data_IF_975963679810
#
_entry.id   IF_975963679810
#
_cell.length_a   1.000
_cell.length_b   1.000
_cell.length_c   1.000
_cell.angle_alpha   90.00
_cell.angle_beta   90.00
_cell.angle_gamma   90.00
#
_symmetry.space_group_name_H-M   'P 1'
#
loop_
_entity.id
_entity.type
_entity.pdbx_description
1 polymer ?
#
# COMPACT_ATOMS: atom_id res chain seq x y z
N UNK A 1 -16.77 -4.07 5.62
CA UNK A 1 -17.05 -3.64 4.60
C UNK A 1 -16.13 -4.46 3.24
N UNK A 2 -14.59 -4.34 3.24
CA UNK A 2 -14.11 -5.38 2.67
C UNK A 2 -14.14 -6.42 2.81
N UNK A 3 -14.34 -7.29 4.11
CA UNK A 3 -14.00 -8.69 3.96
C UNK A 3 -15.54 -9.13 3.59
N UNK A 4 -16.84 -8.66 3.70
CA UNK A 4 -17.67 -9.16 2.69
C UNK A 4 -18.12 -9.56 1.52
N UNK A 5 -16.82 -8.27 0.56
CA UNK A 5 -17.30 -8.15 -0.39
C UNK A 5 -18.50 -7.85 -1.35
N UNK A 6 -19.69 -7.21 -0.71
CA UNK A 6 -20.96 -6.40 -0.77
C UNK A 6 -20.75 -5.38 -2.12
N UNK A 7 -21.23 -5.51 -2.67
CA UNK A 7 -21.36 -3.86 -3.27
C UNK A 7 -20.41 -3.39 -3.97
N UNK A 8 -19.40 -4.40 -4.41
CA UNK A 8 -18.08 -4.05 -5.23
C UNK A 8 -18.29 -3.25 -6.69
N UNK A 9 -18.24 -2.49 -7.06
CA UNK A 9 -18.15 -2.19 -8.35
C UNK A 9 -16.49 -2.01 -8.99
N UNK A 10 -15.54 -2.49 -8.18
CA UNK A 10 -13.79 -2.57 -8.93
C UNK A 10 -13.30 -3.88 -8.56
N UNK A 11 -12.47 -4.24 -9.21
CA UNK A 11 -11.11 -5.20 -8.95
C UNK A 11 -9.67 -4.85 -8.94
N UNK A 12 -8.98 -5.17 -8.00
CA UNK A 12 -7.55 -5.03 -7.65
C UNK A 12 -6.92 -6.39 -8.40
N UNK A 13 -6.23 -6.27 -9.32
CA UNK A 13 -5.67 -7.45 -9.72
C UNK A 13 -4.22 -8.05 -9.43
N UNK A 14 -3.94 -8.44 -8.96
CA UNK A 14 -2.38 -8.41 -8.09
C UNK A 14 -2.15 -10.05 -8.39
N UNK A 15 -1.14 -10.11 -9.83
CA UNK A 15 -0.45 -10.90 -10.54
C UNK A 15 -1.86 -11.92 -11.15
N UNK A 16 -1.70 -13.51 -10.43
CA UNK A 16 -3.09 -13.93 -10.82
C UNK A 16 -4.76 -14.09 -9.48
N UNK A 17 -4.18 -12.73 -8.99
CA UNK A 17 -5.20 -12.81 -7.66
C UNK A 17 -5.87 -11.38 -7.80
N UNK A 18 -7.53 -12.05 -7.92
CA UNK A 18 -8.43 -10.51 -8.00
C UNK A 18 -8.97 -10.70 -6.82
N UNK A 19 -9.11 -8.88 -6.47
CA UNK A 19 -9.54 -8.87 -4.93
C UNK A 19 -10.78 -7.94 -5.38
N UNK A 20 -11.74 -7.86 -4.92
CA UNK A 20 -13.23 -7.12 -5.26
C UNK A 20 -13.13 -5.98 -3.98
N UNK A 21 -13.41 -4.82 -4.82
CA UNK A 21 -12.86 -3.44 -3.89
C UNK A 21 -14.43 -2.14 -4.16
N UNK A 22 -13.78 -1.25 -3.81
CA UNK A 22 -15.38 0.01 -3.86
C UNK A 22 -14.11 0.99 -4.51
N UNK A 23 -14.57 1.66 -5.64
CA UNK A 23 -14.20 2.83 -6.27
C UNK A 23 -14.18 4.02 -5.14
N UNK A 24 -15.36 4.51 -4.71
CA UNK A 24 -15.50 5.52 -4.03
C UNK A 24 -14.77 5.58 -2.82
N UNK A 25 -14.11 4.32 -2.15
CA UNK A 25 -13.30 4.23 -0.77
C UNK A 25 -12.00 4.41 -1.64
N UNK A 26 -11.76 3.38 -2.50
CA UNK A 26 -9.99 3.56 -2.85
C UNK A 26 -9.96 5.14 -3.36
N UNK A 27 -11.08 6.32 -3.87
CA UNK A 27 -10.17 7.26 -4.76
C UNK A 27 -10.51 8.16 -3.37
N UNK A 28 -11.45 8.27 -2.51
CA UNK A 28 -11.38 8.72 -1.34
C UNK A 28 -10.11 8.77 -0.15
N UNK A 29 -9.44 7.61 0.02
CA UNK A 29 -8.49 7.80 0.65
C UNK A 29 -7.11 7.68 0.11
N UNK A 30 -7.07 7.49 -1.33
CA UNK A 30 -5.71 7.62 -2.03
C UNK A 30 -5.89 8.30 -3.12
N UNK A 31 -4.82 9.78 -3.35
CA UNK A 31 -5.17 10.58 -4.34
C UNK A 31 -4.68 9.56 -6.05
N UNK A 32 -3.35 8.46 -5.46
CA UNK A 32 -3.12 7.57 -6.43
C UNK A 32 -4.43 6.77 -7.31
N UNK A 33 -5.34 6.08 -6.55
CA UNK A 33 -5.96 5.70 -6.87
C UNK A 33 -7.21 6.54 -7.42
N UNK A 34 -7.43 7.67 -7.16
CA UNK A 34 -8.42 8.84 -7.63
C UNK A 34 -7.96 9.01 -8.93
N UNK A 35 -6.94 9.33 -8.95
CA UNK A 35 -6.38 9.06 -10.61
C UNK A 35 -6.17 8.48 -11.27
N UNK A 36 -6.28 7.39 -10.85
CA UNK A 36 -6.35 5.81 -11.78
C UNK A 36 -7.77 5.71 -12.10
N UNK A 37 -8.50 5.37 -11.10
CA UNK A 37 -10.01 5.79 -11.23
C UNK A 37 -10.48 6.61 -12.33
N UNK A 38 -10.25 8.16 -11.71
CA UNK A 38 -10.77 9.24 -12.77
C UNK A 38 -10.06 8.97 -14.13
N UNK A 39 -9.05 8.72 -14.37
CA UNK A 39 -8.70 8.49 -16.14
C UNK A 39 -9.35 7.25 -16.54
N UNK A 40 -9.33 5.71 -15.66
CA UNK A 40 -10.29 4.78 -15.98
C UNK A 40 -11.48 4.56 -16.83
N UNK A 41 -12.24 5.94 -15.66
CA UNK A 41 -14.04 6.44 -16.26
C UNK A 41 -13.75 6.93 -17.60
N UNK A 42 -12.64 8.01 -17.89
CA UNK A 42 -13.00 8.67 -19.36
C UNK A 42 -12.48 8.09 -19.95
N UNK A 43 -12.13 6.93 -20.58
CA UNK A 43 -11.62 5.97 -21.12
C UNK A 43 -12.50 5.17 -21.41
N UNK A 44 -13.51 5.06 -21.09
CA UNK A 44 -14.58 3.51 -20.96
C UNK A 44 -13.97 1.69 -20.83
N UNK A 45 -12.69 2.04 -19.63
CA UNK A 45 -11.78 0.98 -19.26
C UNK A 45 -12.68 0.20 -18.14
N UNK A 46 -12.30 -1.24 -18.35
CA UNK A 46 -12.34 -2.45 -17.67
C UNK A 46 -12.54 -1.49 -15.99
N UNK A 47 -13.61 -2.39 -15.13
CA UNK A 47 -13.75 -1.34 -13.75
C UNK A 47 -11.92 -2.51 -12.68
N UNK A 48 -11.35 -2.62 -13.85
CA UNK A 48 -9.89 -2.87 -13.44
C UNK A 48 -8.73 -2.55 -13.15
N UNK A 49 -7.88 -2.31 -11.89
CA UNK A 49 -6.88 -1.84 -11.01
C UNK A 49 -5.62 -2.90 -11.38
N UNK A 50 -4.76 -2.89 -12.47
CA UNK A 50 -3.43 -3.60 -11.73
C UNK A 50 -2.76 -3.25 -10.79
N UNK A 51 -1.86 -4.04 -10.28
CA UNK A 51 -1.04 -3.60 -8.95
C UNK A 51 0.07 -4.99 -9.62
N UNK A 52 1.37 -4.67 -9.78
CA UNK A 52 1.94 -5.50 -10.35
C UNK A 52 3.38 -5.53 -9.41
N UNK A 53 3.75 -4.47 -8.71
CA UNK A 53 5.07 -4.33 -7.78
C UNK A 53 4.82 -5.10 -7.05
N UNK A 54 3.99 -5.34 -5.92
CA UNK A 54 3.65 -6.11 -4.86
C UNK A 54 2.63 -7.43 -5.06
N UNK A 55 3.49 -7.99 -3.61
CA UNK A 55 2.90 -9.34 -3.19
C UNK A 55 1.40 -9.51 -2.79
N UNK A 56 0.71 -10.63 -3.14
CA UNK A 56 -0.54 -10.39 -2.93
C UNK A 56 -1.07 -9.86 -1.62
N UNK A 57 -0.23 -10.60 -0.41
CA UNK A 57 -0.17 -10.12 1.02
C UNK A 57 -0.41 -8.84 1.48
N UNK A 58 1.03 -7.90 0.95
CA UNK A 58 1.02 -6.55 0.87
C UNK A 58 -0.24 -6.01 0.48
N UNK A 59 -0.61 -5.63 -0.94
CA UNK A 59 -1.40 -5.80 -1.17
C UNK A 59 -2.91 -5.72 -0.26
N UNK A 60 -3.14 -6.80 -0.22
CA UNK A 60 -4.23 -6.96 1.02
C UNK A 60 -4.19 -6.36 2.17
N UNK A 61 -2.90 -6.11 2.97
CA UNK A 61 -2.55 -5.16 4.10
C UNK A 61 -3.22 -3.68 3.67
N UNK A 62 -2.35 -3.33 2.58
CA UNK A 62 -2.89 -2.02 1.91
C UNK A 62 -4.15 -1.72 2.11
N UNK A 63 -4.69 -2.34 1.55
CA UNK A 63 -6.44 -2.96 1.15
C UNK A 63 -7.01 -2.81 2.19
N UNK A 64 -6.74 -3.57 3.30
CA UNK A 64 -7.52 -3.59 4.63
C UNK A 64 -7.11 -2.41 5.64
N UNK A 65 -5.94 -1.82 5.28
CA UNK A 65 -5.21 -0.45 6.05
C UNK A 65 -6.68 0.84 5.47
N UNK A 66 -7.12 0.64 4.19
CA UNK A 66 -7.62 1.78 3.87
C UNK A 66 -9.21 1.91 3.88
N UNK A 67 -9.65 0.23 4.43
CA UNK A 67 -10.72 0.40 4.30
C UNK A 67 -11.40 0.60 6.17
N UNK A 68 -10.59 0.36 6.79
CA UNK A 68 -10.17 -0.06 8.42
C UNK A 68 -9.41 1.10 9.35
N UNK A 69 -8.45 1.18 9.03
CA UNK A 69 -6.84 1.64 9.36
C UNK A 69 -6.48 0.96 10.35
N UNK A 70 -6.43 -0.65 10.22
CA UNK A 70 -5.90 -1.66 10.89
C UNK A 70 -4.88 -1.68 10.37
N UNK A 71 -3.71 -1.54 11.00
CA UNK A 71 -2.40 -1.76 10.62
C UNK A 71 -1.66 -3.12 12.02
N UNK A 72 -2.15 -4.04 11.97
CA UNK A 72 -1.67 -5.26 12.68
C UNK A 72 -1.13 -6.29 11.77
N UNK A 73 -0.29 -6.78 12.47
CA UNK A 73 0.74 -7.85 11.78
C UNK A 73 1.25 -7.18 10.44
N UNK A 74 1.95 -6.13 10.39
CA UNK A 74 2.95 -5.44 9.09
C UNK A 74 4.06 -6.11 9.71
N UNK A 75 5.14 -6.29 11.27
CA UNK A 75 6.13 -5.92 11.39
C UNK A 75 7.23 -6.84 10.69
N UNK A 76 6.79 -7.96 9.99
CA UNK A 76 7.60 -8.89 8.84
C UNK A 76 7.33 -8.51 7.54
N UNK A 77 6.14 -7.60 6.72
CA UNK A 77 6.26 -6.72 5.76
C UNK A 77 6.29 -5.58 6.09
N UNK A 78 6.97 -4.79 6.78
CA UNK A 78 7.16 -3.04 7.16
C UNK A 78 7.89 -2.47 6.19
N UNK A 79 8.74 -3.18 5.63
CA UNK A 79 9.45 -2.30 4.92
C UNK A 79 8.97 -2.46 2.76
N UNK A 80 8.02 -3.52 2.97
CA UNK A 80 7.31 -3.59 1.65
C UNK A 80 6.13 -2.46 1.56
N UNK A 81 5.38 -2.94 3.16
CA UNK A 81 4.26 -2.03 3.41
C UNK A 81 4.88 -0.26 3.06
N UNK A 82 6.23 0.19 3.61
CA UNK A 82 6.26 1.26 3.08
C UNK A 82 6.32 1.64 2.16
N UNK A 83 7.07 0.52 1.19
CA UNK A 83 6.94 1.11 -0.44
C UNK A 83 5.59 1.18 -1.21
N UNK A 84 4.81 0.23 -0.43
CA UNK A 84 3.16 0.42 -1.51
C UNK A 84 2.09 1.76 -1.07
N UNK A 85 2.66 1.79 0.08
CA UNK A 85 2.26 3.21 1.09
C UNK A 85 3.39 4.88 0.39
N UNK A 86 4.12 4.46 0.08
CA UNK A 86 4.27 5.87 -0.75
C UNK A 86 4.19 5.60 -2.11
N UNK A 87 3.94 4.34 -3.22
CA UNK A 87 3.57 4.15 -4.05
C UNK A 87 2.05 4.82 -4.41
N UNK A 88 1.41 4.43 -3.47
CA UNK A 88 -0.41 4.99 -3.58
C UNK A 88 -0.81 6.13 -2.79
N UNK A 89 0.69 6.85 -2.11
CA UNK A 89 0.58 7.82 -1.18
C UNK A 89 -0.49 8.52 0.09
N UNK A 90 -0.08 6.65 0.65
CA UNK A 90 -0.94 6.75 2.14
C UNK A 90 -0.27 7.32 3.44
N UNK A 91 0.11 8.42 3.55
CA UNK A 91 0.76 9.31 4.30
C UNK A 91 0.89 8.70 5.84
N UNK A 92 -0.14 8.34 6.19
CA UNK A 92 -0.41 7.68 7.45
C UNK A 92 0.08 6.29 7.85
N UNK A 93 0.00 5.89 6.50
CA UNK A 93 0.43 4.18 6.73
C UNK A 93 1.75 3.78 6.63
N UNK A 94 2.63 5.22 5.54
CA UNK A 94 4.31 4.92 5.50
C UNK A 94 4.74 5.71 6.97
N UNK A 95 4.06 6.92 7.88
CA UNK A 95 4.21 7.22 8.46
C UNK A 95 4.70 6.11 9.96
N UNK A 96 3.68 4.92 9.92
CA UNK A 96 3.46 3.81 10.66
C UNK A 96 4.48 3.04 10.28
N UNK A 97 4.91 2.26 9.05
CA UNK A 97 5.38 1.50 8.57
C UNK A 97 7.20 2.05 8.96
N UNK A 98 7.34 3.37 8.32
CA UNK A 98 8.77 4.20 9.06
C UNK A 98 9.00 3.62 10.62
N UNK A 99 8.11 4.23 11.58
CA UNK A 99 8.27 3.85 12.92
C UNK A 99 8.24 2.70 13.48
N UNK A 100 7.76 1.59 12.74
CA UNK A 100 8.16 0.07 12.65
C UNK A 100 9.38 -0.55 12.41
N UNK A 101 9.98 0.30 11.24
CA UNK A 101 11.23 0.13 10.89
C UNK A 101 12.37 0.63 11.70
N UNK A 102 12.07 1.91 12.40
CA UNK A 102 12.99 2.29 12.97
C UNK A 102 12.99 1.75 14.20
N UNK A 103 12.08 1.42 14.83
CA UNK A 103 11.85 0.46 16.54
C UNK A 103 12.89 -0.87 16.63
N UNK A 104 12.52 -1.37 15.17
CA UNK A 104 13.13 -2.62 14.91
C UNK A 104 14.86 -2.52 14.49
N UNK A 105 15.24 -1.73 14.66
CA UNK A 105 16.41 -1.28 14.09
C UNK A 105 17.77 -2.08 14.82
N UNK A 106 18.47 -2.88 14.22
CA UNK A 106 19.52 -3.84 14.87
C UNK A 106 20.73 -3.26 14.09
N UNK A 107 22.34 -3.79 14.72
CA UNK A 107 23.20 -3.25 14.03
C UNK A 107 23.15 -4.61 12.61
N UNK A 108 22.26 -5.55 12.48
CA UNK A 108 22.04 -6.18 11.48
C UNK A 108 21.67 -6.30 10.22
N UNK A 109 20.38 -5.54 10.41
CA UNK A 109 19.59 -5.16 9.80
C UNK A 109 19.94 -3.34 9.84
N UNK A 110 20.25 -2.50 9.91
CA UNK A 110 20.63 -1.41 9.67
C UNK A 110 21.30 -0.95 8.11
N UNK A 111 21.92 -1.63 8.00
CA UNK A 111 22.42 -1.52 6.36
C UNK A 111 21.39 -1.96 5.25
N UNK A 112 20.77 -2.77 5.30
CA UNK A 112 19.36 -3.44 4.76
C UNK A 112 18.44 -2.10 4.44
N UNK A 113 17.59 -1.66 5.69
CA UNK A 113 16.89 -0.57 6.05
C UNK A 113 17.77 0.93 5.38
N UNK A 114 18.84 0.80 5.08
CA UNK A 114 19.87 2.22 4.54
C UNK A 114 19.38 1.95 3.26
N UNK A 115 19.66 0.82 2.95
CA UNK A 115 19.52 0.52 0.86
C UNK A 115 17.98 1.05 1.03
N UNK A 116 17.25 0.31 1.66
CA UNK A 116 15.68 0.60 1.41
C UNK A 116 15.09 1.99 1.12
N UNK A 117 15.37 2.61 1.86
CA UNK A 117 15.71 4.32 2.35
C UNK A 117 16.08 5.20 1.00
N UNK A 118 17.38 5.01 0.73
CA UNK A 118 18.01 5.85 -0.86
C UNK A 118 16.68 4.49 -1.86
N UNK A 119 16.50 3.59 -1.72
CA UNK A 119 15.53 3.18 -2.90
C UNK A 119 14.56 3.91 -3.28
N UNK A 120 13.68 4.17 -2.19
CA UNK A 120 12.10 4.95 -1.75
C UNK A 120 12.31 6.23 -1.60
N UNK A 121 13.75 6.99 -1.74
CA UNK A 121 13.65 8.36 -1.20
C UNK A 121 13.25 8.45 0.27
N UNK A 122 13.15 7.56 0.94
CA UNK A 122 12.40 8.08 2.59
C UNK A 122 13.69 8.68 3.01
N UNK A 123 13.49 9.64 3.60
CA UNK A 123 14.80 10.89 4.27
C UNK A 123 14.38 10.24 5.79
N UNK A 124 13.32 10.25 6.13
CA UNK A 124 12.68 9.89 7.34
C UNK A 124 13.02 8.34 7.95
N UNK A 125 13.21 7.19 6.76
CA UNK A 125 13.49 6.32 7.50
C UNK A 125 15.49 5.62 6.94
N UNK A 126 15.97 7.04 6.45
CA UNK A 126 17.38 7.41 6.36
C UNK A 126 17.65 7.93 7.70
N UNK A 127 17.10 8.63 8.13
CA UNK A 127 17.59 9.08 9.87
C UNK A 127 17.80 8.46 10.98
N UNK A 128 16.85 7.29 10.78
CA UNK A 128 17.15 5.83 11.64
C UNK A 128 17.99 5.31 11.75
N UNK A 129 19.20 5.43 10.26
CA UNK A 129 19.92 4.34 10.32
C UNK A 129 21.37 4.97 10.24
#
# INVERSE_FOLDING_TARGET
MFDKSLFTDCSAKVRRTTIKVHRGVLATRSPVFYNILNSASRKSQKNIIEIKNFHVEVVKKMLRYIYTEDVSDIEHIASEVLAIAIEYALDKLKEIAIEYLCVDLTIENVYKHFILSEKISSKELRKCC
#
